data_IF_800686998551
#
_entry.id   IF_800686998551
#
_cell.length_a   1.000
_cell.length_b   1.000
_cell.length_c   1.000
_cell.angle_alpha   90.00
_cell.angle_beta   90.00
_cell.angle_gamma   90.00
#
_symmetry.space_group_name_H-M   'P 1'
#
loop_
_entity.id
_entity.type
_entity.pdbx_description
1 polymer ?
#
# COMPACT_ATOMS: atom_id res chain seq x y z
N UNK A 1 4.41 0.11 19.00
CA UNK A 1 3.23 -1.24 19.22
C UNK A 1 2.99 -1.98 18.08
N UNK A 2 3.27 -1.54 17.12
CA UNK A 2 2.60 -2.32 15.59
C UNK A 2 4.04 -3.55 15.55
N UNK A 3 5.11 -3.20 16.07
CA UNK A 3 6.69 -3.93 15.60
C UNK A 3 6.28 -4.94 16.87
N UNK A 4 5.78 -4.66 17.64
CA UNK A 4 6.14 -5.59 19.28
C UNK A 4 5.08 -6.73 19.16
N UNK A 5 3.62 -6.42 18.27
CA UNK A 5 2.50 -7.29 17.78
C UNK A 5 2.88 -8.60 16.78
N UNK A 6 4.09 -7.92 15.88
CA UNK A 6 4.47 -8.84 14.43
C UNK A 6 5.84 -9.96 15.36
N UNK A 7 5.91 -9.53 16.19
CA UNK A 7 7.27 -10.38 17.06
C UNK A 7 6.50 -11.52 18.15
N UNK A 8 5.31 -11.03 18.37
CA UNK A 8 4.85 -12.18 19.68
C UNK A 8 3.84 -12.74 18.98
N UNK A 9 3.34 -14.06 18.94
CA UNK A 9 2.24 -15.02 18.27
C UNK A 9 1.68 -14.93 19.34
N UNK A 10 2.14 -14.74 20.44
CA UNK A 10 0.59 -14.65 21.93
C UNK A 10 0.01 -13.41 21.55
N UNK A 11 0.71 -12.64 21.34
CA UNK A 11 -0.04 -11.20 21.61
C UNK A 11 -0.31 -10.43 20.44
N UNK A 12 -0.33 -11.62 18.88
CA UNK A 12 -1.03 -11.92 18.03
C UNK A 12 -2.45 -12.10 17.96
N UNK A 13 -1.82 -13.47 18.74
CA UNK A 13 -3.53 -14.00 19.05
C UNK A 13 -4.23 -13.35 19.72
N UNK A 14 -4.03 -12.79 21.31
CA UNK A 14 -4.97 -12.23 21.98
C UNK A 14 -5.39 -10.84 21.24
N UNK A 15 -4.86 -10.40 20.20
CA UNK A 15 -5.33 -9.21 19.69
C UNK A 15 -6.45 -9.51 18.28
N UNK A 16 -6.16 -10.74 17.81
CA UNK A 16 -7.26 -11.61 16.80
C UNK A 16 -8.77 -12.08 17.73
N UNK A 17 -8.66 -12.23 19.12
CA UNK A 17 -9.22 -13.30 20.18
C UNK A 17 -10.36 -12.13 20.19
N UNK A 18 -9.89 -10.55 20.16
CA UNK A 18 -10.62 -9.56 20.40
C UNK A 18 -11.84 -9.24 19.44
N UNK A 19 -11.57 -10.25 18.02
CA UNK A 19 -12.48 -10.03 17.10
C UNK A 19 -12.94 -11.44 17.02
N UNK A 20 -12.46 -12.55 17.02
CA UNK A 20 -12.91 -13.65 16.89
C UNK A 20 -12.44 -14.34 18.28
N UNK A 21 -13.19 -15.00 19.23
CA UNK A 21 -13.24 -15.09 20.03
C UNK A 21 -12.48 -17.28 20.30
N UNK A 22 -12.90 -17.69 19.53
CA UNK A 22 -12.95 -19.03 19.41
C UNK A 22 -11.03 -19.44 18.60
N UNK A 23 -10.46 -18.62 18.23
CA UNK A 23 -9.46 -18.40 17.21
C UNK A 23 -8.38 -19.24 18.05
N UNK A 24 -7.60 -20.37 18.31
CA UNK A 24 -6.42 -20.48 19.13
C UNK A 24 -5.02 -20.55 18.39
N UNK A 25 -3.98 -20.76 19.02
CA UNK A 25 -2.90 -21.35 18.07
C UNK A 25 -2.43 -22.07 17.22
N UNK A 26 -3.08 -22.86 17.09
CA UNK A 26 -2.67 -23.96 16.39
C UNK A 26 -3.50 -23.58 15.08
N UNK A 27 -4.52 -22.49 14.77
CA UNK A 27 -5.05 -21.53 13.71
C UNK A 27 -4.37 -20.91 12.77
N UNK A 28 -2.83 -20.78 13.43
CA UNK A 28 -2.43 -19.83 13.27
C UNK A 28 -1.08 -20.18 12.17
N UNK A 29 -1.24 -20.20 11.23
CA UNK A 29 -0.40 -20.38 10.23
C UNK A 29 1.17 -19.52 9.99
N UNK A 30 2.18 -19.65 10.09
CA UNK A 30 3.63 -18.67 9.10
C UNK A 30 2.99 -18.41 7.80
N UNK A 31 3.05 -17.00 8.01
CA UNK A 31 3.01 -16.44 6.11
C UNK A 31 3.74 -15.28 6.82
N UNK A 32 4.67 -14.99 4.65
CA UNK A 32 5.36 -13.83 4.87
C UNK A 32 5.07 -12.58 5.09
N UNK A 33 6.20 -11.96 5.59
CA UNK A 33 5.30 -10.70 6.13
C UNK A 33 5.54 -9.75 4.47
N UNK A 34 3.89 -9.21 5.17
CA UNK A 34 3.78 -8.42 3.79
C UNK A 34 4.70 -7.01 3.33
N UNK A 35 5.26 -6.62 2.23
CA UNK A 35 6.26 -5.59 2.20
C UNK A 35 5.64 -4.41 1.96
N UNK A 36 4.97 -3.32 2.42
CA UNK A 36 4.25 -2.05 1.72
C UNK A 36 5.66 -1.36 1.34
N UNK A 37 5.26 -1.29 -0.77
CA UNK A 37 6.17 -0.45 -0.95
C UNK A 37 5.59 0.98 -0.50
N UNK A 38 6.01 1.99 0.13
CA UNK A 38 5.26 3.96 0.49
C UNK A 38 6.37 4.58 0.77
N UNK A 39 6.45 5.70 -0.14
CA UNK A 39 7.18 6.50 -0.55
C UNK A 39 7.47 7.72 0.59
N UNK A 40 9.13 7.74 1.32
CA UNK A 40 9.59 8.59 1.71
C UNK A 40 10.10 9.59 1.69
N UNK A 41 9.73 10.81 2.15
CA UNK A 41 9.72 11.86 1.81
C UNK A 41 11.67 12.50 1.97
N UNK A 42 12.33 13.57 1.38
CA UNK A 42 13.77 13.82 1.81
C UNK A 42 13.45 14.45 3.37
N UNK A 43 12.05 14.81 3.74
CA UNK A 43 11.78 15.42 5.35
C UNK A 43 11.89 14.26 6.34
N UNK A 44 11.97 12.81 5.85
CA UNK A 44 11.39 11.68 6.80
C UNK A 44 10.00 11.57 6.80
N UNK A 45 9.18 12.14 6.19
CA UNK A 45 7.92 11.86 6.11
C UNK A 45 7.03 10.64 5.11
N UNK A 46 6.42 10.22 5.61
CA UNK A 46 6.00 8.95 4.73
C UNK A 46 5.00 9.72 3.90
N UNK A 47 4.82 9.65 2.54
CA UNK A 47 3.73 9.54 1.47
C UNK A 47 2.36 9.25 1.94
N UNK A 48 1.10 10.10 2.07
CA UNK A 48 0.32 9.77 2.30
C UNK A 48 -1.19 9.27 1.55
N UNK A 49 -0.39 10.08 0.12
CA UNK A 49 -1.42 10.31 -1.15
C UNK A 49 -0.51 9.74 -2.62
N UNK A 50 -1.11 9.62 -3.26
CA UNK A 50 -0.29 8.65 -4.45
C UNK A 50 0.68 9.84 -5.34
N UNK A 51 1.57 9.57 -5.65
CA UNK A 51 2.66 10.43 -5.70
C UNK A 51 3.07 9.59 -7.51
N UNK A 52 2.44 10.14 -8.50
CA UNK A 52 2.61 10.13 -9.93
C UNK A 52 3.97 10.80 -10.56
N UNK A 53 4.64 10.63 -11.14
CA UNK A 53 5.67 11.52 -11.98
C UNK A 53 5.25 11.37 -13.57
N UNK A 54 4.97 12.50 -13.86
CA UNK A 54 5.23 12.22 -16.07
C UNK A 54 6.21 12.90 -16.24
N UNK A 55 6.88 12.04 -17.11
CA UNK A 55 8.24 12.11 -17.79
C UNK A 55 7.56 11.84 -19.34
N UNK A 56 8.48 11.92 -20.66
CA UNK A 56 8.73 12.40 -22.03
C UNK A 56 8.80 10.83 -22.12
N UNK A 57 7.34 10.10 -22.47
CA UNK A 57 7.10 8.27 -22.52
C UNK A 57 6.94 7.28 -21.52
N UNK A 58 6.78 7.99 -20.70
CA UNK A 58 6.73 7.55 -19.44
C UNK A 58 6.00 7.49 -18.08
N UNK A 59 4.87 7.14 -17.29
CA UNK A 59 4.52 7.43 -16.01
C UNK A 59 4.71 6.81 -14.90
N UNK A 60 5.21 7.01 -13.97
CA UNK A 60 5.89 6.54 -12.77
C UNK A 60 4.92 6.81 -11.90
N UNK A 61 4.41 5.53 -11.00
CA UNK A 61 3.35 5.87 -10.28
C UNK A 61 4.56 4.84 -8.97
N UNK A 62 4.70 6.09 -8.49
CA UNK A 62 5.94 6.15 -7.09
C UNK A 62 5.07 5.89 -5.73
N UNK A 63 4.05 5.72 -5.55
CA UNK A 63 3.13 5.72 -4.09
C UNK A 63 1.82 5.44 -4.39
N UNK A 64 1.54 4.43 -4.03
CA UNK A 64 0.04 4.04 -4.15
C UNK A 64 -0.57 3.52 -2.76
N UNK A 65 -1.01 4.14 -1.77
CA UNK A 65 -1.09 3.92 -0.57
C UNK A 65 -2.40 3.48 -0.46
N UNK A 66 -2.60 2.69 0.70
CA UNK A 66 -4.00 2.03 1.21
C UNK A 66 -5.15 2.73 0.94
N UNK A 67 -6.08 2.53 -0.32
CA UNK A 67 -6.31 1.13 -0.46
C UNK A 67 -6.41 1.22 -1.79
N UNK A 68 -4.98 1.02 -2.00
CA UNK A 68 -4.74 1.04 -3.79
C UNK A 68 -5.00 -0.37 -4.38
N UNK A 69 -5.36 -1.16 -3.87
CA UNK A 69 -5.94 -2.95 -4.30
C UNK A 69 -7.25 -2.37 -4.51
N UNK A 70 -7.86 -2.24 -4.11
CA UNK A 70 -9.39 -1.98 -3.83
C UNK A 70 -10.04 -0.87 -4.85
N UNK A 71 -8.94 0.00 -5.09
CA UNK A 71 -9.21 1.13 -6.21
C UNK A 71 -8.37 0.84 -7.11
N UNK A 72 -7.86 -0.03 -7.62
CA UNK A 72 -6.62 -0.44 -8.75
C UNK A 72 -7.40 -0.15 -10.10
N UNK A 73 -9.11 -0.15 -10.22
CA UNK A 73 -9.48 0.20 -11.69
C UNK A 73 -9.61 1.64 -11.70
N UNK A 74 -10.10 2.35 -10.58
CA UNK A 74 -10.45 3.92 -10.65
C UNK A 74 -9.11 4.50 -11.23
N UNK A 75 -7.65 3.87 -10.09
CA UNK A 75 -6.32 4.64 -10.41
C UNK A 75 -5.67 4.23 -11.18
N UNK A 76 -5.98 3.06 -12.29
CA UNK A 76 -5.83 2.65 -13.36
C UNK A 76 -6.51 3.86 -14.42
N UNK A 77 -8.35 4.08 -14.51
CA UNK A 77 -8.80 4.96 -15.51
C UNK A 77 -7.76 6.39 -15.43
N UNK A 78 -7.57 6.86 -13.93
CA UNK A 78 -7.10 7.92 -14.04
C UNK A 78 -5.58 8.37 -14.94
N UNK A 79 -4.28 6.98 -14.30
CA UNK A 79 -3.24 6.90 -14.82
C UNK A 79 -3.78 6.97 -17.15
N UNK A 80 -4.41 5.86 -17.28
CA UNK A 80 -4.95 5.72 -18.80
C UNK A 80 -5.54 7.79 -19.09
N UNK A 81 -5.98 8.51 -18.32
CA UNK A 81 -6.67 10.00 -18.71
C UNK A 81 -5.33 10.69 -18.70
N UNK A 82 -4.24 10.25 -18.25
CA UNK A 82 -2.59 11.29 -18.40
C UNK A 82 -1.80 10.95 -19.55
N UNK A 83 -2.36 9.97 -20.03
CA UNK A 83 -1.41 9.55 -21.55
C UNK A 83 -2.38 10.34 -22.99
N UNK A 84 -3.42 10.94 -22.54
CA UNK A 84 -3.93 11.94 -23.49
C UNK A 84 -3.12 12.56 -24.32
N UNK A 85 -2.76 12.36 -25.75
CA UNK A 85 -1.93 13.17 -26.36
C UNK A 85 -2.38 14.68 -26.37
N UNK A 86 -3.69 15.03 -26.19
CA UNK A 86 -4.03 16.74 -25.77
C UNK A 86 -3.10 17.86 -25.02
N UNK A 87 -2.28 16.92 -23.69
CA UNK A 87 -1.54 17.18 -22.78
C UNK A 87 0.12 16.96 -22.73
N UNK A 88 -0.18 16.14 -23.65
CA UNK A 88 1.76 16.09 -23.96
C UNK A 88 2.69 17.64 -23.97
N UNK A 89 3.40 17.68 -23.10
CA UNK A 89 4.29 19.33 -23.48
C UNK A 89 5.18 18.41 -24.58
N UNK A 90 4.72 19.25 -25.67
CA UNK A 90 5.79 19.21 -26.87
C UNK A 90 5.57 18.09 -28.53
N UNK A 91 4.12 18.62 -28.68
CA UNK A 91 3.34 17.78 -29.43
C UNK A 91 3.74 19.78 -30.61
#
# INVERSE_FOLDING_TARGET
DEVLRSFSKRRFLRSLQRLVPAIQEEDLLPCAAGVRAQALRRTGELEDDFHIIQAPGAIHVCNAPSPAATASLEIGRHIASLLDPASMPGS
#
